data_IF_932078168302
#
_entry.id   IF_932078168302
#
_cell.length_a   1.000
_cell.length_b   1.000
_cell.length_c   1.000
_cell.angle_alpha   90.00
_cell.angle_beta   90.00
_cell.angle_gamma   90.00
#
_symmetry.space_group_name_H-M   'P 1'
#
loop_
_entity.id
_entity.type
_entity.pdbx_description
1 polymer ?
#
# COMPACT_ATOMS: atom_id res chain seq x y z
N UNK A 1 2.79 1.92 21.78
CA UNK A 1 2.22 2.30 20.13
C UNK A 1 1.18 1.32 20.01
N UNK A 2 0.28 1.77 19.29
CA UNK A 2 -1.16 1.63 19.16
C UNK A 2 -1.27 1.32 17.28
N UNK A 3 -1.48 -0.30 16.79
CA UNK A 3 -1.58 -0.87 15.31
C UNK A 3 -2.87 -0.83 14.90
N UNK A 4 -3.63 -0.46 14.01
CA UNK A 4 -4.75 -0.67 13.76
C UNK A 4 -4.38 -0.96 12.01
N UNK A 5 -5.23 -2.94 12.10
CA UNK A 5 -5.03 -3.45 10.63
C UNK A 5 -6.37 -3.59 10.04
N UNK A 6 -6.34 -2.79 8.90
CA UNK A 6 -7.74 -2.60 8.25
C UNK A 6 -7.89 -3.93 7.08
N UNK A 7 -9.34 -4.48 7.59
CA UNK A 7 -9.33 -5.75 6.76
C UNK A 7 -11.19 -5.27 6.16
N UNK A 8 -10.68 -5.87 4.06
CA UNK A 8 -12.11 -5.43 3.91
C UNK A 8 -12.20 -5.93 2.98
N UNK A 9 -13.30 -5.82 2.60
CA UNK A 9 -13.81 -6.70 0.98
C UNK A 9 -13.47 -5.57 0.16
N UNK A 10 -12.56 -6.43 -0.63
CA UNK A 10 -12.84 -5.19 -1.97
C UNK A 10 -13.32 -5.22 -3.16
N UNK A 11 -13.71 -4.04 -4.04
CA UNK A 11 -13.90 -4.18 -5.32
C UNK A 11 -12.95 -4.70 -5.91
N UNK A 12 -12.85 -6.13 -6.71
CA UNK A 12 -12.08 -6.41 -8.05
C UNK A 12 -11.69 -4.99 -8.95
N UNK A 13 -10.44 -4.77 -8.90
CA UNK A 13 -9.81 -3.91 -9.82
C UNK A 13 -10.09 -2.84 -10.20
N UNK A 14 -10.85 -2.11 -8.95
CA UNK A 14 -12.17 -0.99 -8.86
C UNK A 14 -11.22 0.35 -7.75
N UNK A 15 -10.72 0.45 -8.52
CA UNK A 15 -9.39 1.46 -7.68
C UNK A 15 -10.21 2.95 -7.10
N UNK A 16 -10.73 3.66 -7.83
CA UNK A 16 -11.88 4.50 -7.24
C UNK A 16 -12.72 4.21 -6.34
N UNK A 17 -13.65 3.08 -6.00
CA UNK A 17 -14.39 2.42 -5.02
C UNK A 17 -13.79 1.98 -4.05
N UNK A 18 -12.76 1.17 -4.48
CA UNK A 18 -11.72 0.90 -2.97
C UNK A 18 -11.17 2.24 -2.62
N UNK A 19 -10.57 3.40 -3.28
CA UNK A 19 -10.33 4.71 -2.52
C UNK A 19 -10.97 4.79 -1.21
N UNK A 20 -12.09 5.48 -1.63
CA UNK A 20 -13.64 5.66 -1.20
C UNK A 20 -14.04 4.65 0.12
N UNK A 21 -13.81 3.26 -0.09
CA UNK A 21 -13.87 2.78 0.86
C UNK A 21 -12.62 2.80 1.74
N UNK A 22 -11.67 3.09 1.76
CA UNK A 22 -10.28 3.06 2.59
C UNK A 22 -10.67 5.04 3.30
N UNK A 23 -11.16 5.84 2.84
CA UNK A 23 -11.23 6.90 3.17
C UNK A 23 -12.42 6.90 4.31
N UNK A 24 -13.37 6.18 4.50
CA UNK A 24 -14.26 6.20 5.15
C UNK A 24 -14.11 5.09 6.65
N UNK A 25 -13.12 4.01 6.27
CA UNK A 25 -12.63 3.26 7.07
C UNK A 25 -11.13 3.61 8.28
N UNK A 26 -10.31 4.66 7.51
CA UNK A 26 -9.51 5.02 8.02
C UNK A 26 -10.06 6.77 8.89
N UNK A 27 -10.88 7.19 8.19
CA UNK A 27 -11.35 8.14 9.00
C UNK A 27 -12.15 8.21 10.42
N UNK A 28 -13.20 6.45 10.20
CA UNK A 28 -13.65 5.88 11.72
C UNK A 28 -12.41 5.75 12.75
N UNK A 29 -11.01 5.45 11.96
CA UNK A 29 -9.86 5.10 13.31
C UNK A 29 -9.67 6.16 14.74
N UNK A 30 -9.38 5.74 15.23
CA UNK A 30 -8.79 6.92 16.60
C UNK A 30 -7.61 6.13 17.15
N UNK A 31 -6.63 6.94 17.75
CA UNK A 31 -5.77 6.95 18.67
C UNK A 31 -4.90 5.63 17.90
N UNK A 32 -4.50 5.70 16.72
CA UNK A 32 -3.74 4.60 15.92
C UNK A 32 -2.37 5.19 15.28
N UNK A 33 -1.47 4.71 16.17
CA UNK A 33 -0.14 5.25 15.78
C UNK A 33 0.36 4.74 13.91
N UNK A 34 -0.34 3.61 14.11
CA UNK A 34 0.05 2.89 12.67
C UNK A 34 -0.85 2.50 12.12
N UNK A 35 -1.65 2.60 11.07
CA UNK A 35 -2.47 1.97 10.02
C UNK A 35 -1.97 1.38 9.18
N UNK A 36 -2.48 -0.47 8.71
CA UNK A 36 -1.95 -1.35 8.00
C UNK A 36 -3.02 -1.73 6.93
N UNK A 37 -2.83 -1.66 5.61
CA UNK A 37 -4.22 -1.46 4.60
C UNK A 37 -4.05 -3.04 4.08
N UNK A 38 -4.62 -3.73 3.27
CA UNK A 38 -4.45 -5.20 3.00
C UNK A 38 -3.40 -4.99 1.82
N UNK A 39 -2.99 -6.09 1.34
CA UNK A 39 -1.80 -6.36 0.45
C UNK A 39 -3.04 -5.90 -1.21
N UNK A 40 -2.49 -4.95 -1.67
CA UNK A 40 -2.55 -4.38 -3.17
C UNK A 40 -4.36 -3.85 -2.93
N UNK A 41 -4.24 -2.82 -1.75
CA UNK A 41 -5.64 -2.31 -0.95
C UNK A 41 -6.32 -1.77 -2.28
N UNK A 42 -6.05 -1.22 -2.94
CA UNK A 42 -6.61 0.01 -4.23
C UNK A 42 -7.65 -1.22 -5.55
N UNK A 43 -7.07 -2.32 -5.31
CA UNK A 43 -7.24 -3.30 -6.75
C UNK A 43 -7.90 -4.46 -6.36
N UNK A 44 -7.43 -5.08 -4.66
CA UNK A 44 -7.37 -6.87 -5.30
C UNK A 44 -5.77 -6.92 -5.47
N UNK A 45 -5.84 -8.39 -5.35
CA UNK A 45 -4.44 -9.13 -5.82
C UNK A 45 -4.70 -9.35 -7.26
N UNK A 46 -4.43 -8.38 -7.89
CA UNK A 46 -4.77 -8.76 -9.80
C UNK A 46 -3.29 -8.96 -9.63
N UNK A 47 -3.03 -10.31 -10.69
CA UNK A 47 -2.33 -10.10 -11.82
C UNK A 47 -2.48 -9.90 -13.16
N UNK A 48 -3.42 -10.43 -13.82
CA UNK A 48 -3.84 -9.93 -15.56
C UNK A 48 -4.57 -8.44 -15.46
N UNK A 49 -4.89 -8.16 -14.50
CA UNK A 49 -5.45 -6.49 -14.50
C UNK A 49 -4.27 -5.53 -14.00
N UNK A 50 -3.25 -5.69 -13.99
CA UNK A 50 -2.03 -4.77 -13.58
C UNK A 50 -2.07 -3.52 -14.58
N UNK A 51 -2.03 -3.44 -15.73
CA UNK A 51 -1.99 -2.32 -16.69
C UNK A 51 -3.20 -1.96 -16.28
N UNK A 52 -4.79 -2.38 -15.89
CA UNK A 52 -5.66 -1.55 -15.61
C UNK A 52 -5.34 -0.47 -14.33
N UNK A 53 -5.13 -0.95 -13.81
CA UNK A 53 -4.82 -0.27 -12.24
C UNK A 53 -3.50 0.45 -12.06
N UNK A 54 -2.50 -0.11 -12.18
CA UNK A 54 -0.87 0.63 -12.83
C UNK A 54 -1.67 2.49 -13.10
N UNK A 55 -2.36 3.06 -13.65
CA UNK A 55 -2.51 4.22 -14.03
C UNK A 55 -3.13 4.83 -12.46
N UNK A 56 -3.28 4.28 -11.55
CA UNK A 56 -3.76 5.30 -10.28
C UNK A 56 -3.17 5.02 -9.37
N UNK A 57 -1.74 4.91 -9.48
CA UNK A 57 -0.79 4.57 -8.46
C UNK A 57 -0.31 6.21 -7.93
N UNK A 58 -0.89 7.30 -8.66
CA UNK A 58 -0.73 8.48 -8.08
C UNK A 58 -1.85 8.86 -7.30
N UNK A 59 -2.66 8.62 -7.58
CA UNK A 59 -4.16 8.86 -6.70
C UNK A 59 -4.18 8.29 -5.31
N UNK A 60 -3.62 6.69 -5.23
CA UNK A 60 -3.12 6.06 -4.66
C UNK A 60 -2.06 6.57 -3.72
N UNK A 61 -1.30 6.99 -3.89
CA UNK A 61 0.17 8.26 -3.44
C UNK A 61 -0.60 9.44 -2.69
N UNK A 62 -1.26 9.85 -3.44
CA UNK A 62 -1.89 11.03 -3.03
C UNK A 62 -2.56 11.05 -1.85
N UNK A 63 -3.53 9.57 -1.46
CA UNK A 63 -4.57 9.56 -1.12
C UNK A 63 -3.83 8.77 0.19
N UNK A 64 -2.88 8.07 0.30
CA UNK A 64 -2.21 7.82 1.36
C UNK A 64 -1.47 9.01 2.28
N UNK A 65 -1.20 9.90 1.56
CA UNK A 65 -0.54 10.90 2.15
C UNK A 65 -1.03 11.95 2.92
N UNK A 66 -2.68 12.39 2.65
CA UNK A 66 -3.51 12.95 3.12
C UNK A 66 -3.98 11.85 4.26
N UNK A 67 -4.34 10.82 4.18
CA UNK A 67 -4.34 9.88 5.08
C UNK A 67 -3.66 10.10 6.40
N UNK A 68 -2.43 9.91 6.25
CA UNK A 68 -1.38 9.99 7.40
C UNK A 68 -1.12 11.35 8.13
N UNK A 69 -1.10 12.29 7.33
CA UNK A 69 -1.29 13.75 7.60
C UNK A 69 -2.80 13.61 8.62
N UNK A 70 -3.76 13.75 8.23
CA UNK A 70 -5.55 13.82 8.88
C UNK A 70 -5.44 12.81 9.90
N UNK A 71 -5.00 11.40 9.91
CA UNK A 71 -4.78 10.85 10.91
C UNK A 71 -3.33 11.02 12.39
N UNK A 72 -2.44 11.63 11.84
CA UNK A 72 -1.13 11.83 12.51
C UNK A 72 -0.40 10.48 12.63
N UNK A 73 -0.63 9.82 11.87
CA UNK A 73 -0.43 8.37 11.94
C UNK A 73 0.38 7.85 10.84
N UNK A 74 1.50 6.73 11.16
CA UNK A 74 2.29 5.37 9.68
C UNK A 74 1.14 5.04 8.81
N UNK A 75 0.57 5.21 7.97
CA UNK A 75 -0.02 4.44 7.13
C UNK A 75 0.66 3.44 5.51
N UNK A 76 0.49 2.37 5.79
CA UNK A 76 1.25 1.19 5.34
C UNK A 76 0.11 0.04 4.79
N UNK A 77 0.84 0.43 2.88
CA UNK A 77 -0.12 -0.31 2.39
C UNK A 77 0.39 -0.45 0.59
N UNK A 78 0.00 -2.13 -0.15
CA UNK A 78 0.61 -2.08 -1.53
C UNK A 78 -0.39 -1.50 -2.46
N UNK A 79 0.09 -1.28 -3.68
CA UNK A 79 -0.58 -0.97 -5.18
C UNK A 79 0.53 -1.75 -6.14
N UNK A 80 -0.33 -1.79 -6.91
CA UNK A 80 0.33 -1.66 -8.46
C UNK A 80 1.34 -0.80 -8.66
N UNK A 81 2.42 -0.63 -8.95
CA UNK A 81 3.68 0.18 -9.35
C UNK A 81 4.19 -0.23 -11.15
N UNK A 82 4.72 0.41 -12.08
CA UNK A 82 4.84 0.46 -13.07
C UNK A 82 6.07 1.49 -13.17
N UNK A 83 7.51 1.02 -13.33
CA UNK A 83 8.48 1.84 -14.10
C UNK A 83 9.20 0.88 -14.91
N UNK A 84 10.08 1.55 -16.21
CA UNK A 84 11.06 0.86 -17.48
C UNK A 84 10.67 -0.43 -17.26
N UNK A 85 9.31 -0.53 -17.96
CA UNK A 85 8.92 -1.58 -18.69
C UNK A 85 8.53 -2.50 -17.36
N UNK A 86 8.51 -2.44 -16.08
CA UNK A 86 8.33 -3.89 -15.22
C UNK A 86 6.96 -3.21 -14.26
N UNK A 87 6.00 -4.16 -13.76
CA UNK A 87 5.57 -4.21 -12.89
C UNK A 87 6.00 -4.40 -11.32
N UNK A 88 5.72 -4.09 -10.46
CA UNK A 88 6.20 -3.91 -9.08
C UNK A 88 4.86 -4.06 -8.13
N UNK A 89 4.71 -5.09 -7.11
CA UNK A 89 4.24 -5.24 -6.11
C UNK A 89 4.55 -4.33 -4.80
N UNK A 90 4.40 -2.66 -5.29
CA UNK A 90 5.09 -1.97 -4.28
C UNK A 90 3.97 -1.44 -2.92
N UNK A 91 4.77 -1.58 -1.72
CA UNK A 91 4.49 -0.88 -0.62
C UNK A 91 4.56 0.39 -0.24
N UNK A 92 3.63 1.23 0.16
CA UNK A 92 4.33 2.84 0.21
C UNK A 92 3.70 2.69 1.82
N UNK A 93 4.92 3.76 2.38
CA UNK A 93 5.05 4.10 3.81
C UNK A 93 4.85 5.06 4.02
N UNK A 94 3.43 5.83 4.11
CA UNK A 94 3.49 7.20 4.46
C UNK A 94 3.52 7.67 5.86
N UNK A 95 4.34 8.83 6.01
CA UNK A 95 4.32 9.56 7.27
C UNK A 95 3.45 10.14 7.18
N UNK A 96 3.35 11.20 8.50
CA UNK A 96 2.29 12.02 8.92
C UNK A 96 2.87 13.77 8.30
N UNK A 97 4.10 13.68 7.95
CA UNK A 97 5.07 14.92 7.55
C UNK A 97 4.76 14.91 6.43
N UNK A 98 3.96 14.04 5.62
CA UNK A 98 3.89 13.99 4.12
C UNK A 98 5.48 12.86 3.09
N UNK A 99 6.30 13.05 3.89
CA UNK A 99 7.12 11.80 3.80
C UNK A 99 6.64 10.57 3.40
N UNK A 100 7.00 9.63 2.06
CA UNK A 100 6.82 8.32 1.67
C UNK A 100 8.38 7.79 1.80
N UNK A 101 7.98 6.21 1.62
CA UNK A 101 8.86 5.49 1.63
C UNK A 101 8.18 4.33 1.28
N UNK A 102 9.38 3.50 -0.01
CA UNK A 102 8.29 2.48 -0.36
C UNK A 102 9.60 1.00 -0.47
N UNK A 103 8.63 0.20 -1.06
CA UNK A 103 9.24 -1.18 -0.90
C UNK A 103 8.62 -2.00 -1.64
N UNK A 104 9.51 -2.61 -2.56
CA UNK A 104 9.10 -3.46 -3.72
C UNK A 104 9.07 -4.81 -3.69
N UNK A 105 8.34 -5.86 -3.62
CA UNK A 105 7.88 -6.88 -2.96
C UNK A 105 8.93 -7.67 -3.19
N UNK A 106 9.86 -8.27 -2.59
CA UNK A 106 11.08 -9.54 -2.69
C UNK A 106 10.34 -10.56 -3.34
N UNK A 107 9.80 -11.18 -2.10
CA UNK A 107 9.38 -12.85 -2.34
C UNK A 107 8.23 -12.44 -2.61
N UNK A 108 8.48 -13.13 -4.00
CA UNK A 108 6.63 -13.37 -4.99
C UNK A 108 5.94 -14.55 -4.94
N UNK A 109 4.45 -14.36 -4.51
CA UNK A 109 4.16 -15.67 -4.53
C UNK A 109 4.06 -16.32 -5.77
N UNK A 110 4.60 -17.43 -4.99
CA UNK A 110 4.83 -18.06 -6.30
C UNK A 110 3.73 -19.73 -6.98
N UNK A 111 3.03 -19.57 -5.69
CA UNK A 111 1.69 -20.25 -6.43
C UNK A 111 0.45 -19.22 -7.05
N UNK A 112 0.28 -18.73 -6.84
CA UNK A 112 -0.40 -17.17 -7.70
C UNK A 112 0.43 -16.75 -8.64
N UNK A 113 1.26 -17.12 -9.94
CA UNK A 113 1.87 -16.86 -10.94
C UNK A 113 2.28 -15.17 -10.54
N UNK A 114 2.59 -15.26 -9.53
CA UNK A 114 3.05 -13.13 -9.29
C UNK A 114 4.10 -13.20 -9.92
N UNK A 115 5.13 -14.00 -9.96
CA UNK A 115 6.36 -14.13 -10.51
C UNK A 115 6.66 -14.30 -11.96
N UNK A 116 5.36 -14.32 -12.96
CA UNK A 116 5.29 -14.16 -14.04
C UNK A 116 4.75 -12.94 -14.42
N UNK A 117 3.91 -12.36 -13.61
CA UNK A 117 3.70 -10.74 -13.93
C UNK A 117 4.34 -9.53 -13.79
N UNK A 118 5.24 -9.87 -12.15
CA UNK A 118 5.66 -9.09 -11.33
C UNK A 118 7.11 -8.80 -11.25
N UNK A 119 7.90 -7.90 -11.36
CA UNK A 119 9.18 -8.02 -10.81
C UNK A 119 9.59 -7.92 -9.42
N UNK A 120 10.37 -8.88 -8.86
CA UNK A 120 10.88 -8.61 -7.57
C UNK A 120 11.60 -7.70 -7.49
N UNK A 121 11.41 -7.22 -6.26
CA UNK A 121 12.23 -6.07 -5.44
C UNK A 121 13.74 -6.80 -4.94
N UNK A 122 14.91 -6.23 -4.99
CA UNK A 122 16.11 -6.19 -4.51
C UNK A 122 16.23 -5.83 -3.00
N UNK A 123 15.49 -4.53 -2.82
CA UNK A 123 16.45 -3.58 -1.26
C UNK A 123 15.04 -4.43 -0.40
N UNK A 124 16.36 -4.66 0.87
CA UNK A 124 15.53 -4.00 2.25
C UNK A 124 15.20 -3.03 2.83
N UNK A 125 13.94 -2.60 2.88
CA UNK A 125 13.54 -1.21 3.78
C UNK A 125 13.31 -1.46 5.10
N UNK A 126 14.30 -0.71 5.85
CA UNK A 126 14.33 -0.32 7.65
C UNK A 126 14.24 0.98 7.90
N UNK A 127 13.40 1.58 8.89
CA UNK A 127 13.61 2.53 9.51
C UNK A 127 12.84 2.83 10.48
N UNK A 128 13.26 3.84 11.71
CA UNK A 128 12.68 3.77 12.69
C UNK A 128 11.40 4.63 12.53
N UNK A 129 10.51 4.43 13.64
CA UNK A 129 9.21 4.82 13.96
C UNK A 129 8.75 5.30 15.42
N UNK A 130 8.82 6.20 15.88
CA UNK A 130 8.45 6.42 17.60
C UNK A 130 8.88 5.50 18.11
N UNK A 131 10.17 5.31 17.93
CA UNK A 131 11.01 4.55 19.15
C UNK A 131 10.93 2.88 18.83
N UNK A 132 10.61 2.92 17.61
CA UNK A 132 10.51 1.35 17.14
C UNK A 132 11.04 1.20 15.74
N UNK A 133 12.06 0.37 15.76
CA UNK A 133 12.53 -0.39 14.11
C UNK A 133 11.84 -0.93 13.44
N UNK A 134 11.14 -0.71 12.41
CA UNK A 134 10.57 -1.26 11.60
C UNK A 134 10.35 -2.02 10.55
N UNK A 135 11.06 -3.40 9.72
CA UNK A 135 11.38 -3.73 8.43
C UNK A 135 10.53 -4.37 7.85
N UNK A 136 11.34 -4.10 6.39
CA UNK A 136 9.92 -4.84 5.40
C UNK A 136 10.62 -5.48 4.08
#
# INVERSE_FOLDING_TARGET
>A
MNVAIVQAHLEWENVPVNLKLFNKRIAAIEGANIIVLPEMFASGFTMKGKERVAPFYEAVYQCMQEWAREKDALIMGSTVYFEDEHYYNRLLVAFPDGKILHYDKKHLFTMGEEKEHFTAGNELLVFDYQGVRLSL
#
